data_IF_897773709473
#
_entry.id   IF_897773709473
#
_cell.length_a   1.000
_cell.length_b   1.000
_cell.length_c   1.000
_cell.angle_alpha   90.00
_cell.angle_beta   90.00
_cell.angle_gamma   90.00
#
_symmetry.space_group_name_H-M   'P 1'
#
loop_
_entity.id
_entity.type
_entity.pdbx_description
1 polymer ?
#
# COMPACT_ATOMS: atom_id res chain seq x y z
N UNK A 1 12.08 -7.65 23.43
CA UNK A 1 12.81 -7.30 22.48
C UNK A 1 12.21 -7.37 21.25
N UNK A 2 11.38 -6.97 20.66
CA UNK A 2 10.49 -6.94 19.72
C UNK A 2 10.93 -6.23 18.19
N UNK A 3 12.18 -7.00 17.49
CA UNK A 3 12.90 -6.78 16.25
C UNK A 3 12.36 -7.57 15.66
N UNK A 4 10.68 -7.09 15.05
CA UNK A 4 10.15 -7.74 13.37
C UNK A 4 11.17 -7.02 12.88
N UNK A 5 12.31 -7.70 11.86
CA UNK A 5 12.47 -7.41 10.78
C UNK A 5 11.89 -7.91 9.90
N UNK A 6 10.93 -7.42 9.46
CA UNK A 6 10.12 -8.01 8.04
C UNK A 6 8.60 -7.65 7.67
N UNK A 7 8.24 -6.21 8.41
CA UNK A 7 7.08 -6.31 7.89
C UNK A 7 7.32 -4.64 6.92
N UNK A 8 7.75 -5.15 5.58
CA UNK A 8 8.17 -4.05 4.64
C UNK A 8 8.10 -4.62 3.28
N UNK A 9 7.01 -4.36 2.64
CA UNK A 9 6.43 -4.62 1.29
C UNK A 9 6.75 -3.68 0.51
N UNK A 10 7.19 -4.26 -0.87
CA UNK A 10 7.45 -3.68 -1.93
C UNK A 10 5.89 -3.11 -2.87
N UNK A 11 6.34 -2.20 -3.73
CA UNK A 11 4.69 -2.06 -4.60
C UNK A 11 4.02 -3.58 -5.45
N UNK A 12 4.77 -4.60 -5.68
CA UNK A 12 4.51 -5.56 -5.84
C UNK A 12 3.90 -6.41 -5.28
N UNK A 13 4.28 -6.45 -4.09
CA UNK A 13 3.71 -7.16 -2.95
C UNK A 13 2.72 -6.54 -2.32
N UNK A 14 2.54 -5.15 -2.51
CA UNK A 14 1.35 -4.75 -1.73
C UNK A 14 0.21 -4.79 -2.68
N UNK A 15 0.37 -5.02 -4.20
CA UNK A 15 -0.26 -4.87 -5.40
C UNK A 15 -0.82 -6.46 -4.78
N UNK A 16 -0.22 -7.65 -4.40
CA UNK A 16 -0.18 -8.90 -4.45
C UNK A 16 -1.59 -8.91 -3.08
N UNK A 17 -0.43 -8.31 -2.29
CA UNK A 17 -1.60 -8.22 -1.24
C UNK A 17 -3.13 -7.48 -1.11
N UNK A 18 -3.16 -6.09 -1.20
CA UNK A 18 -4.61 -5.52 -1.87
C UNK A 18 -5.20 -6.04 -3.14
N UNK A 19 -4.61 -7.02 -3.63
CA UNK A 19 -5.32 -7.39 -4.96
C UNK A 19 -5.93 -6.02 -5.68
N UNK A 20 -4.96 -5.12 -5.80
CA UNK A 20 -5.09 -3.96 -6.99
C UNK A 20 -4.38 -3.87 -7.44
N UNK A 21 -4.06 -3.42 -9.03
CA UNK A 21 -3.34 -3.49 -10.20
C UNK A 21 -2.06 -2.58 -9.68
N UNK A 22 -0.93 -2.83 -10.03
CA UNK A 22 0.08 -1.56 -9.98
C UNK A 22 0.12 0.26 -10.16
N UNK A 23 -0.60 -0.02 -11.26
CA UNK A 23 -1.20 1.49 -11.95
C UNK A 23 -1.89 2.10 -10.59
N UNK A 24 -2.98 1.54 -10.02
CA UNK A 24 -3.97 2.04 -9.35
C UNK A 24 -2.87 2.49 -7.91
N UNK A 25 -2.36 1.19 -7.86
CA UNK A 25 -1.36 1.75 -6.39
C UNK A 25 -0.27 2.91 -6.79
N UNK A 26 0.10 2.97 -8.19
CA UNK A 26 1.22 4.42 -8.17
C UNK A 26 0.37 5.25 -8.29
N UNK A 27 -0.52 5.52 -8.59
CA UNK A 27 -1.78 6.70 -8.35
C UNK A 27 -2.25 7.19 -7.44
N UNK A 28 -2.22 6.10 -6.31
CA UNK A 28 -2.35 6.16 -5.12
C UNK A 28 -0.82 7.06 -4.22
N UNK A 29 -0.31 6.22 -4.52
CA UNK A 29 1.28 6.72 -4.09
C UNK A 29 1.55 7.90 -4.33
N UNK A 30 1.72 8.43 -5.67
CA UNK A 30 1.84 9.69 -5.67
C UNK A 30 0.30 10.73 -5.69
N UNK A 31 -0.64 10.03 -5.74
CA UNK A 31 -1.59 11.36 -4.84
C UNK A 31 -1.12 11.21 -2.66
N UNK A 32 -0.14 10.58 -2.23
CA UNK A 32 -0.17 10.09 -1.10
C UNK A 32 -1.33 9.90 -0.22
N UNK A 33 -1.99 9.17 -0.84
CA UNK A 33 -3.17 8.22 -0.12
C UNK A 33 -3.09 7.16 0.51
N UNK A 34 -1.63 6.55 0.00
CA UNK A 34 -1.51 5.46 0.91
C UNK A 34 0.22 5.46 1.76
N UNK A 35 0.09 5.11 2.66
CA UNK A 35 1.12 5.03 3.69
C UNK A 35 1.93 4.78 3.08
N UNK A 36 3.45 4.98 2.49
CA UNK A 36 4.62 4.85 1.34
C UNK A 36 5.87 5.63 1.71
N UNK A 37 7.21 4.60 1.85
CA UNK A 37 8.00 5.45 2.06
C UNK A 37 9.10 5.29 0.96
N UNK A 38 9.24 6.32 0.21
CA UNK A 38 10.87 6.12 -0.49
C UNK A 38 12.24 6.27 -0.17
N UNK A 39 12.52 4.95 -0.28
CA UNK A 39 14.14 4.47 0.08
C UNK A 39 14.75 4.12 -1.11
N UNK A 40 15.75 5.24 -0.81
CA UNK A 40 16.33 5.46 -2.36
C UNK A 40 15.54 5.49 -4.17
N UNK A 41 15.94 4.77 -4.58
CA UNK A 41 14.75 4.45 -6.24
C UNK A 41 13.67 3.78 -5.97
N UNK A 42 13.45 3.02 -4.67
CA UNK A 42 12.02 1.78 -4.57
C UNK A 42 11.17 2.92 -3.45
N UNK A 43 9.65 2.37 -3.58
CA UNK A 43 8.91 2.25 -2.93
C UNK A 43 8.90 1.10 -1.87
N UNK A 44 8.78 1.59 -0.53
CA UNK A 44 8.16 0.59 0.76
C UNK A 44 7.37 1.04 1.44
N UNK A 45 6.57 -0.40 1.82
CA UNK A 45 5.28 0.40 2.28
C UNK A 45 5.10 -1.00 3.47
N UNK A 46 5.38 -0.38 4.68
CA UNK A 46 5.06 -0.93 6.13
C UNK A 46 3.85 -1.74 5.83
N UNK A 47 3.85 -3.19 6.17
CA UNK A 47 2.28 -4.36 6.23
C UNK A 47 1.31 -3.39 7.72
N UNK A 48 2.10 -2.98 8.88
CA UNK A 48 1.49 -2.35 9.95
C UNK A 48 0.87 -0.97 9.66
N UNK A 49 1.71 -0.14 8.70
CA UNK A 49 0.66 0.68 8.14
C UNK A 49 -0.46 0.67 6.93
N UNK A 50 0.02 0.02 6.46
CA UNK A 50 -1.20 -0.49 5.42
C UNK A 50 -2.26 -0.93 6.12
N UNK A 51 -2.14 -1.98 7.09
CA UNK A 51 -3.23 -2.60 7.61
C UNK A 51 -4.06 -1.71 8.92
N UNK A 52 -3.01 -0.52 9.15
CA UNK A 52 -3.97 0.73 9.75
C UNK A 52 -4.50 1.48 8.76
N UNK A 53 -3.75 2.40 7.72
CA UNK A 53 -4.15 2.67 7.00
C UNK A 53 -5.81 1.66 6.14
N UNK A 54 -6.05 0.51 5.95
CA UNK A 54 -7.14 0.00 5.47
C UNK A 54 -7.96 -0.05 6.65
N UNK A 55 -8.00 -0.09 7.93
CA UNK A 55 -8.61 0.03 8.90
C UNK A 55 -9.94 1.55 9.16
N UNK A 56 -8.89 2.54 8.40
CA UNK A 56 -8.95 4.14 8.41
C UNK A 56 -9.71 4.37 7.24
N UNK A 57 -9.65 4.31 6.25
CA UNK A 57 -10.14 3.90 4.62
C UNK A 57 -10.97 3.22 4.32
N UNK A 58 -11.53 2.10 5.32
CA UNK A 58 -12.96 1.66 5.38
C UNK A 58 -14.05 2.31 5.88
N UNK A 59 -14.21 3.29 6.02
CA UNK A 59 -14.87 4.21 6.22
C UNK A 59 -15.01 5.16 4.91
N UNK A 60 -13.76 5.33 4.04
CA UNK A 60 -13.93 6.05 2.60
C UNK A 60 -13.65 5.33 1.37
N UNK A 61 -14.76 4.47 1.01
CA UNK A 61 -14.53 3.69 0.01
C UNK A 61 -14.46 4.24 -1.59
N UNK A 62 -13.41 4.07 -2.20
CA UNK A 62 -13.29 4.28 -3.55
C UNK A 62 -13.56 3.27 -4.03
N UNK A 63 -14.91 2.86 -4.83
CA UNK A 63 -15.21 1.61 -5.47
C UNK A 63 -14.25 1.64 -6.52
N UNK A 64 -13.03 0.02 -6.47
CA UNK A 64 -12.48 -0.83 -7.99
C UNK A 64 -13.03 -0.57 -8.98
N UNK A 65 -13.27 0.35 -9.81
CA UNK A 65 -13.66 0.19 -11.48
C UNK A 65 -12.50 0.07 -12.22
N UNK A 66 -12.34 -0.85 -13.06
CA UNK A 66 -11.22 -1.39 -13.84
C UNK A 66 -10.77 -2.93 -13.48
N UNK A 67 -11.94 -3.72 -14.70
CA UNK A 67 -12.24 -4.27 -15.68
C UNK A 67 -11.12 -5.66 -15.90
N UNK A 68 -11.34 -6.33 -16.36
CA UNK A 68 -12.37 -6.78 -17.13
C UNK A 68 -12.32 -8.24 -17.64
#
# INVERSE_FOLDING_TARGET
MDEKPGDVLTIEELSAYLKIPRSTLYKLVREGRIPSQKVGRHWRFRKEAIDRWLDETRAEEPKPEGEK
#
